data_IF_828438646366
#
_entry.id   IF_828438646366
#
_cell.length_a   1.000
_cell.length_b   1.000
_cell.length_c   1.000
_cell.angle_alpha   90.00
_cell.angle_beta   90.00
_cell.angle_gamma   90.00
#
_symmetry.space_group_name_H-M   'P 1'
#
loop_
_entity.id
_entity.type
_entity.pdbx_description
1 polymer ?
2 non-polymer ?
3 non-polymer ?
4 non-polymer ?
5 water ?
#
# COMPACT_ATOMS: atom_id res chain seq x y z
N UNK A 1 4.35 17.83 -8.06
CA UNK A 1 2.92 17.50 -8.11
C UNK A 1 2.66 16.16 -8.80
N UNK A 2 1.40 15.71 -8.72
CA UNK A 2 0.98 14.45 -9.33
C UNK A 2 0.63 14.63 -10.80
N UNK A 3 1.20 13.77 -11.65
CA UNK A 3 0.97 13.78 -13.09
C UNK A 3 0.10 12.59 -13.48
N UNK A 4 -0.87 12.82 -14.36
CA UNK A 4 -1.74 11.74 -14.79
C UNK A 4 -1.01 10.84 -15.78
N UNK A 5 -0.68 9.62 -15.37
CA UNK A 5 0.01 8.67 -16.24
C UNK A 5 -0.98 7.88 -17.07
N UNK A 6 -2.22 7.83 -16.58
CA UNK A 6 -3.32 7.15 -17.25
C UNK A 6 -4.57 7.71 -16.55
N UNK A 7 -5.77 7.51 -17.14
CA UNK A 7 -7.01 8.01 -16.53
C UNK A 7 -7.16 7.73 -15.03
N UNK A 8 -7.30 8.81 -14.25
CA UNK A 8 -7.46 8.73 -12.79
C UNK A 8 -6.36 7.99 -12.04
N UNK A 9 -5.17 8.00 -12.61
CA UNK A 9 -4.04 7.35 -11.99
C UNK A 9 -2.90 8.36 -12.08
N UNK A 10 -2.48 8.85 -10.92
CA UNK A 10 -1.43 9.85 -10.82
C UNK A 10 -0.14 9.39 -10.14
N UNK A 11 0.98 9.94 -10.63
CA UNK A 11 2.31 9.62 -10.12
C UNK A 11 3.04 10.92 -9.77
N UNK A 12 3.67 10.94 -8.60
CA UNK A 12 4.40 12.12 -8.18
C UNK A 12 5.54 12.34 -9.18
N UNK A 13 5.72 13.58 -9.61
CA UNK A 13 6.77 13.93 -10.56
C UNK A 13 8.11 13.53 -9.92
N UNK A 14 8.98 12.88 -10.68
CA UNK A 14 10.26 12.42 -10.14
C UNK A 14 11.27 13.46 -9.65
N UNK A 15 10.97 14.74 -9.84
CA UNK A 15 11.87 15.78 -9.37
C UNK A 15 11.59 16.12 -7.90
N UNK A 16 10.40 15.78 -7.42
CA UNK A 16 10.03 16.07 -6.03
C UNK A 16 10.99 15.39 -5.05
N UNK A 17 11.32 16.08 -3.97
CA UNK A 17 12.25 15.56 -2.97
C UNK A 17 11.83 14.18 -2.42
N UNK A 18 10.52 13.98 -2.27
CA UNK A 18 9.96 12.73 -1.76
C UNK A 18 10.23 11.58 -2.72
N UNK A 19 10.04 11.82 -4.00
CA UNK A 19 10.27 10.79 -5.03
C UNK A 19 11.76 10.40 -5.07
N UNK A 20 12.63 11.39 -4.92
CA UNK A 20 14.07 11.18 -4.93
C UNK A 20 14.48 10.31 -3.75
N UNK A 21 13.99 10.69 -2.59
CA UNK A 21 14.28 10.01 -1.34
C UNK A 21 13.82 8.56 -1.34
N UNK A 22 12.64 8.31 -1.91
CA UNK A 22 12.10 6.97 -1.99
C UNK A 22 12.93 6.12 -2.95
N UNK A 23 13.40 6.77 -4.01
CA UNK A 23 14.21 6.10 -5.03
C UNK A 23 15.55 5.70 -4.41
N UNK A 24 16.05 6.56 -3.53
CA UNK A 24 17.32 6.36 -2.85
C UNK A 24 17.23 5.32 -1.73
N UNK A 25 16.15 5.39 -0.93
CA UNK A 25 15.94 4.49 0.20
C UNK A 25 15.42 3.09 -0.10
N UNK A 26 14.56 2.95 -1.10
CA UNK A 26 13.99 1.64 -1.43
C UNK A 26 14.99 0.54 -1.78
N UNK A 27 14.69 -0.66 -1.26
CA UNK A 27 15.50 -1.84 -1.51
C UNK A 27 14.55 -2.97 -1.91
N UNK A 28 14.90 -3.68 -2.97
CA UNK A 28 14.08 -4.82 -3.43
C UNK A 28 14.88 -6.11 -3.35
N UNK A 29 14.17 -7.24 -3.27
CA UNK A 29 14.83 -8.55 -3.15
C UNK A 29 14.26 -9.60 -4.11
N UNK A 30 15.12 -10.47 -4.61
CA UNK A 30 14.72 -11.53 -5.51
C UNK A 30 14.21 -12.68 -4.65
N UNK A 31 13.55 -13.69 -5.25
CA UNK A 31 13.00 -14.85 -4.53
C UNK A 31 13.83 -15.55 -3.44
N UNK A 32 15.12 -15.80 -3.68
CA UNK A 32 15.94 -16.48 -2.67
C UNK A 32 16.25 -15.59 -1.47
N UNK A 33 15.89 -14.32 -1.58
CA UNK A 33 16.10 -13.34 -0.51
C UNK A 33 14.80 -12.67 -0.04
N UNK A 34 13.66 -13.25 -0.41
CA UNK A 34 12.37 -12.69 -0.01
C UNK A 34 11.38 -13.81 0.33
N UNK A 35 10.20 -13.45 0.88
CA UNK A 35 9.18 -14.44 1.25
C UNK A 35 8.11 -14.68 0.17
N UNK A 36 8.23 -13.99 -0.96
CA UNK A 36 7.25 -14.09 -2.04
C UNK A 36 7.93 -14.43 -3.37
N UNK A 37 7.18 -15.03 -4.29
CA UNK A 37 7.73 -15.39 -5.58
C UNK A 37 7.42 -14.41 -6.71
N UNK A 38 8.05 -13.24 -6.63
CA UNK A 38 7.92 -12.19 -7.64
C UNK A 38 9.36 -11.84 -7.95
N UNK A 39 9.63 -11.28 -9.15
CA UNK A 39 11.00 -10.92 -9.51
C UNK A 39 11.68 -9.94 -8.55
N UNK A 40 10.94 -8.93 -8.10
CA UNK A 40 11.50 -7.94 -7.19
C UNK A 40 10.52 -7.60 -6.08
N UNK A 41 10.83 -8.04 -4.85
CA UNK A 41 9.98 -7.76 -3.69
C UNK A 41 10.43 -6.46 -3.05
N UNK A 42 9.56 -5.44 -3.08
CA UNK A 42 9.87 -4.15 -2.49
C UNK A 42 9.69 -4.23 -0.97
N UNK A 43 10.81 -4.15 -0.25
CA UNK A 43 10.82 -4.25 1.21
C UNK A 43 10.42 -2.94 1.89
N UNK A 44 9.28 -2.97 2.58
CA UNK A 44 8.76 -1.79 3.29
C UNK A 44 9.69 -1.34 4.42
N UNK A 45 10.49 -2.27 4.93
CA UNK A 45 11.45 -1.97 5.99
C UNK A 45 12.50 -0.99 5.50
N UNK A 46 12.85 -1.03 4.21
CA UNK A 46 13.83 -0.10 3.66
C UNK A 46 13.31 1.34 3.76
N UNK A 47 12.00 1.48 3.96
CA UNK A 47 11.37 2.80 4.10
C UNK A 47 11.16 3.17 5.57
N UNK A 48 10.64 2.23 6.37
CA UNK A 48 10.38 2.53 7.78
C UNK A 48 11.67 2.69 8.59
N UNK A 49 12.75 2.06 8.16
CA UNK A 49 14.03 2.16 8.86
C UNK A 49 14.78 3.43 8.45
N UNK A 50 14.18 4.18 7.53
CA UNK A 50 14.75 5.43 7.04
C UNK A 50 13.95 6.60 7.63
N UNK A 51 14.44 7.18 8.73
CA UNK A 51 13.78 8.30 9.40
C UNK A 51 13.44 9.46 8.46
N UNK A 52 14.41 9.85 7.64
CA UNK A 52 14.23 10.95 6.70
C UNK A 52 13.10 10.63 5.70
N UNK A 53 13.09 9.40 5.18
CA UNK A 53 12.06 8.99 4.22
C UNK A 53 10.69 8.85 4.87
N UNK A 54 10.63 8.27 6.07
CA UNK A 54 9.35 8.09 6.76
C UNK A 54 8.69 9.45 7.04
N UNK A 55 9.48 10.40 7.54
CA UNK A 55 8.97 11.74 7.85
C UNK A 55 8.53 12.49 6.58
N UNK A 56 9.24 12.29 5.47
CA UNK A 56 8.90 12.96 4.21
C UNK A 56 7.52 12.51 3.70
N UNK A 57 7.24 11.21 3.88
CA UNK A 57 5.96 10.63 3.48
C UNK A 57 4.86 11.22 4.36
N UNK A 58 5.10 11.24 5.67
CA UNK A 58 4.16 11.77 6.65
C UNK A 58 3.85 13.25 6.35
N UNK A 59 4.90 14.05 6.18
CA UNK A 59 4.75 15.48 5.90
C UNK A 59 3.96 15.76 4.64
N UNK A 60 4.32 15.06 3.57
CA UNK A 60 3.66 15.23 2.28
C UNK A 60 2.17 14.88 2.28
N UNK A 61 1.84 13.68 2.75
CA UNK A 61 0.45 13.26 2.79
C UNK A 61 -0.38 14.09 3.77
N UNK A 62 0.23 14.47 4.90
CA UNK A 62 -0.49 15.31 5.86
C UNK A 62 -0.79 16.68 5.23
N UNK A 63 0.17 17.25 4.50
CA UNK A 63 -0.04 18.55 3.86
C UNK A 63 -1.07 18.45 2.74
N UNK A 64 -1.10 17.30 2.08
CA UNK A 64 -2.04 17.05 1.01
C UNK A 64 -3.48 17.06 1.53
N UNK A 65 -3.75 16.29 2.56
CA UNK A 65 -5.11 16.19 3.09
C UNK A 65 -5.58 17.39 3.90
N UNK A 66 -4.65 18.17 4.46
CA UNK A 66 -4.99 19.38 5.21
C UNK A 66 -5.40 20.49 4.24
N UNK A 67 -4.85 20.42 3.02
CA UNK A 67 -5.15 21.40 1.99
C UNK A 67 -6.37 20.93 1.20
N UNK A 68 -6.77 19.68 1.39
CA UNK A 68 -7.91 19.11 0.67
C UNK A 68 -9.27 19.52 1.21
N UNK A 69 -10.21 19.80 0.30
CA UNK A 69 -11.56 20.20 0.68
C UNK A 69 -12.57 19.72 -0.37
N UNK A 70 -13.61 18.99 0.06
CA UNK A 70 -13.85 18.63 1.46
C UNK A 70 -12.75 17.70 1.99
N UNK A 71 -12.37 17.92 3.24
CA UNK A 71 -11.32 17.13 3.87
C UNK A 71 -11.77 15.71 4.17
N UNK A 72 -10.84 14.74 4.11
CA UNK A 72 -11.14 13.33 4.39
C UNK A 72 -11.63 13.20 5.83
N UNK A 73 -12.44 12.20 6.09
CA UNK A 73 -12.96 11.98 7.42
C UNK A 73 -12.35 10.73 8.06
N UNK A 74 -11.80 9.85 7.23
CA UNK A 74 -11.21 8.59 7.71
C UNK A 74 -10.04 8.14 6.85
N UNK A 75 -9.18 7.32 7.45
CA UNK A 75 -8.05 6.72 6.75
C UNK A 75 -8.23 5.20 6.97
N UNK A 76 -8.31 4.45 5.88
CA UNK A 76 -8.46 2.99 5.96
C UNK A 76 -7.17 2.33 5.46
N UNK A 77 -6.40 1.75 6.38
CA UNK A 77 -5.15 1.11 6.01
C UNK A 77 -5.29 -0.39 5.89
N UNK A 78 -4.56 -0.98 4.95
CA UNK A 78 -4.61 -2.41 4.70
C UNK A 78 -3.61 -3.20 5.55
N UNK A 79 -4.06 -4.32 6.11
CA UNK A 79 -3.25 -5.21 6.95
C UNK A 79 -2.16 -5.85 6.08
N UNK A 80 -0.88 -5.70 6.44
CA UNK A 80 -0.41 -5.01 7.63
C UNK A 80 0.43 -3.78 7.28
N UNK A 81 0.95 -3.73 6.06
CA UNK A 81 1.82 -2.63 5.69
C UNK A 81 1.16 -1.27 5.59
N UNK A 82 -0.15 -1.25 5.44
CA UNK A 82 -0.89 0.00 5.41
C UNK A 82 -0.94 0.57 6.83
N UNK A 83 -0.79 -0.30 7.82
CA UNK A 83 -0.80 0.09 9.24
C UNK A 83 0.42 0.94 9.59
N UNK A 84 1.48 0.78 8.79
CA UNK A 84 2.73 1.51 9.01
C UNK A 84 2.69 2.99 8.63
N UNK A 85 1.79 3.35 7.74
CA UNK A 85 1.72 4.73 7.26
C UNK A 85 0.45 5.48 7.64
N UNK A 86 -0.65 4.76 7.72
CA UNK A 86 -1.92 5.40 8.04
C UNK A 86 -2.00 6.17 9.34
N UNK A 87 -1.73 5.53 10.48
CA UNK A 87 -1.78 6.16 11.79
C UNK A 87 -1.01 7.47 11.95
N UNK A 88 0.18 7.57 11.39
CA UNK A 88 0.95 8.81 11.54
C UNK A 88 0.36 9.98 10.77
N UNK A 89 -0.48 9.66 9.79
CA UNK A 89 -1.14 10.69 9.00
C UNK A 89 -2.42 11.05 9.75
N UNK A 90 -3.14 10.03 10.18
CA UNK A 90 -4.41 10.20 10.90
C UNK A 90 -4.26 10.94 12.22
N UNK A 91 -3.18 10.67 12.95
CA UNK A 91 -2.94 11.33 14.23
C UNK A 91 -2.75 12.85 14.03
N UNK A 92 -2.20 13.23 12.89
CA UNK A 92 -1.98 14.64 12.57
C UNK A 92 -3.27 15.32 12.08
N UNK A 93 -4.03 14.60 11.25
CA UNK A 93 -5.29 15.11 10.71
C UNK A 93 -6.42 15.04 11.72
N UNK A 94 -6.18 14.29 12.80
CA UNK A 94 -7.17 14.12 13.86
C UNK A 94 -8.46 13.46 13.39
N UNK A 95 -8.32 12.39 12.63
CA UNK A 95 -9.45 11.62 12.12
C UNK A 95 -9.15 10.15 12.43
N UNK A 96 -10.18 9.30 12.50
CA UNK A 96 -9.99 7.88 12.79
C UNK A 96 -9.19 7.10 11.76
N UNK A 97 -8.49 6.06 12.22
CA UNK A 97 -7.74 5.17 11.35
C UNK A 97 -8.45 3.82 11.51
N UNK A 98 -9.05 3.35 10.42
CA UNK A 98 -9.79 2.09 10.42
C UNK A 98 -8.91 0.97 9.85
N UNK A 99 -9.10 -0.24 10.36
CA UNK A 99 -8.29 -1.39 9.91
C UNK A 99 -9.01 -2.37 8.98
N UNK A 100 -8.40 -2.66 7.83
CA UNK A 100 -8.97 -3.65 6.90
C UNK A 100 -8.13 -4.92 7.09
N UNK A 101 -8.77 -5.96 7.61
CA UNK A 101 -8.08 -7.23 7.87
C UNK A 101 -9.00 -8.41 7.57
N UNK A 102 -8.43 -9.62 7.61
CA UNK A 102 -9.23 -10.81 7.40
C UNK A 102 -10.14 -10.92 8.62
N UNK A 103 -11.27 -11.61 8.45
CA UNK A 103 -12.23 -11.81 9.52
C UNK A 103 -11.60 -12.43 10.77
N UNK A 104 -10.66 -13.35 10.57
CA UNK A 104 -10.04 -14.00 11.72
C UNK A 104 -9.05 -13.11 12.47
N UNK A 105 -9.02 -11.83 12.12
CA UNK A 105 -8.13 -10.88 12.75
C UNK A 105 -8.87 -9.66 13.31
N UNK A 106 -10.09 -9.42 12.82
CA UNK A 106 -10.89 -8.27 13.24
C UNK A 106 -11.96 -8.57 14.30
N UNK A 107 -12.23 -7.57 15.14
CA UNK A 107 -13.22 -7.69 16.20
C UNK A 107 -14.53 -6.98 15.88
N UNK A 108 -15.60 -7.46 16.51
CA UNK A 108 -16.94 -6.89 16.34
C UNK A 108 -17.72 -7.49 15.18
N UNK A 109 -18.85 -6.87 14.85
CA UNK A 109 -19.68 -7.30 13.72
C UNK A 109 -18.94 -6.78 12.50
N UNK A 110 -18.66 -7.66 11.54
CA UNK A 110 -17.91 -7.29 10.36
C UNK A 110 -18.65 -7.34 9.03
N UNK A 111 -18.06 -6.67 8.05
CA UNK A 111 -18.56 -6.62 6.68
C UNK A 111 -17.41 -7.22 5.86
N UNK A 112 -17.71 -8.23 5.04
CA UNK A 112 -16.66 -8.84 4.23
C UNK A 112 -16.72 -8.49 2.75
N UNK A 113 -15.55 -8.43 2.12
CA UNK A 113 -15.46 -8.11 0.70
C UNK A 113 -15.85 -9.32 -0.17
N UNK A 114 -16.04 -9.06 -1.46
CA UNK A 114 -16.43 -10.11 -2.40
C UNK A 114 -15.48 -10.12 -3.58
N UNK A 115 -14.31 -10.74 -3.41
CA UNK A 115 -13.31 -10.80 -4.49
C UNK A 115 -13.76 -11.58 -5.74
N UNK A 116 -13.15 -11.24 -6.87
CA UNK A 116 -13.44 -11.90 -8.14
C UNK A 116 -12.73 -13.24 -8.19
N UNK A 117 -13.17 -14.09 -9.13
CA UNK A 117 -12.54 -15.40 -9.31
C UNK A 117 -11.10 -15.16 -9.70
N UNK A 118 -10.22 -16.07 -9.30
CA UNK A 118 -8.81 -15.97 -9.65
C UNK A 118 -8.67 -16.35 -11.12
N UNK A 119 -8.02 -15.50 -11.90
CA UNK A 119 -7.86 -15.74 -13.33
C UNK A 119 -6.68 -16.66 -13.65
N UNK A 120 -6.85 -17.94 -13.32
CA UNK A 120 -5.85 -18.98 -13.53
C UNK A 120 -4.50 -18.68 -12.87
N UNK A 121 -3.56 -19.61 -13.02
CA UNK A 121 -2.22 -19.47 -12.43
C UNK A 121 -2.30 -19.38 -10.91
N UNK A 122 -3.44 -19.83 -10.37
CA UNK A 122 -3.69 -19.83 -8.93
C UNK A 122 -3.77 -18.42 -8.33
N UNK A 123 -3.09 -18.22 -7.20
CA UNK A 123 -3.07 -16.92 -6.51
C UNK A 123 -4.48 -16.55 -6.02
N UNK A 124 -4.99 -17.34 -5.08
CA UNK A 124 -6.32 -17.14 -4.51
C UNK A 124 -6.51 -15.78 -3.81
N UNK A 125 -7.58 -15.05 -4.17
CA UNK A 125 -7.91 -13.72 -3.62
C UNK A 125 -8.32 -13.76 -2.15
N UNK A 126 -7.96 -12.70 -1.42
CA UNK A 126 -8.27 -12.58 0.01
C UNK A 126 -9.60 -11.89 0.31
N UNK A 127 -10.38 -12.46 1.23
CA UNK A 127 -11.62 -11.86 1.66
C UNK A 127 -11.20 -10.97 2.81
N UNK A 128 -11.45 -9.66 2.70
CA UNK A 128 -11.07 -8.70 3.73
C UNK A 128 -12.30 -8.14 4.43
N UNK A 129 -12.10 -7.52 5.59
CA UNK A 129 -13.22 -6.96 6.37
C UNK A 129 -12.86 -5.68 7.12
N UNK A 130 -13.91 -5.00 7.59
CA UNK A 130 -13.84 -3.82 8.43
C UNK A 130 -15.04 -3.99 9.36
N UNK A 131 -14.98 -3.40 10.54
CA UNK A 131 -16.08 -3.50 11.48
C UNK A 131 -17.28 -2.72 10.94
N UNK A 132 -18.46 -3.32 11.08
CA UNK A 132 -19.69 -2.70 10.65
C UNK A 132 -19.87 -1.41 11.45
N UNK A 133 -20.03 -0.29 10.75
CA UNK A 133 -20.21 0.99 11.43
C UNK A 133 -18.93 1.75 11.72
N UNK A 134 -17.79 1.17 11.38
CA UNK A 134 -16.52 1.84 11.60
C UNK A 134 -16.43 3.06 10.69
N UNK A 135 -17.11 2.96 9.55
CA UNK A 135 -17.17 4.03 8.56
C UNK A 135 -18.65 4.27 8.28
N UNK A 136 -19.11 5.49 8.52
CA UNK A 136 -20.51 5.79 8.31
C UNK A 136 -20.91 6.45 7.01
N UNK A 137 -22.22 6.60 6.85
CA UNK A 137 -22.80 7.26 5.68
C UNK A 137 -22.21 8.67 5.58
N UNK A 138 -21.79 9.05 4.38
CA UNK A 138 -21.23 10.37 4.18
C UNK A 138 -19.74 10.50 4.45
N UNK A 139 -19.11 9.43 4.94
CA UNK A 139 -17.67 9.47 5.20
C UNK A 139 -16.89 9.57 3.90
N UNK A 140 -15.72 10.19 3.99
CA UNK A 140 -14.82 10.37 2.85
C UNK A 140 -13.54 9.69 3.32
N UNK A 141 -13.31 8.51 2.76
CA UNK A 141 -12.20 7.65 3.14
C UNK A 141 -11.00 7.60 2.20
N UNK A 142 -9.82 7.71 2.80
CA UNK A 142 -8.56 7.61 2.07
C UNK A 142 -8.07 6.16 2.32
N UNK A 143 -7.86 5.41 1.25
CA UNK A 143 -7.37 4.03 1.36
C UNK A 143 -5.85 4.07 1.23
N UNK A 144 -5.15 3.29 2.05
CA UNK A 144 -3.69 3.28 2.00
C UNK A 144 -3.02 1.92 2.24
N UNK A 145 -1.96 1.67 1.48
CA UNK A 145 -1.17 0.45 1.57
C UNK A 145 0.22 0.79 1.02
N UNK A 146 1.21 -0.08 1.19
CA UNK A 146 2.54 0.23 0.70
C UNK A 146 2.74 0.03 -0.81
N UNK A 147 2.32 -1.12 -1.33
CA UNK A 147 2.49 -1.42 -2.75
C UNK A 147 1.19 -1.77 -3.47
N UNK A 148 0.95 -1.10 -4.59
CA UNK A 148 -0.23 -1.39 -5.41
C UNK A 148 0.30 -2.30 -6.52
N UNK A 149 -0.13 -3.56 -6.51
CA UNK A 149 0.31 -4.53 -7.51
C UNK A 149 -0.84 -4.92 -8.45
N UNK A 150 -1.57 -5.99 -8.13
CA UNK A 150 -2.69 -6.41 -8.98
C UNK A 150 -3.97 -5.64 -8.65
N UNK A 151 -4.01 -5.03 -7.46
CA UNK A 151 -5.17 -4.26 -7.06
C UNK A 151 -6.28 -5.01 -6.35
N UNK A 152 -6.06 -6.30 -6.09
CA UNK A 152 -7.06 -7.12 -5.43
C UNK A 152 -7.46 -6.60 -4.06
N UNK A 153 -6.48 -6.12 -3.30
CA UNK A 153 -6.74 -5.59 -1.97
C UNK A 153 -7.45 -4.24 -2.06
N UNK A 154 -7.02 -3.41 -3.01
CA UNK A 154 -7.61 -2.08 -3.24
C UNK A 154 -9.10 -2.23 -3.54
N UNK A 155 -9.43 -3.22 -4.35
CA UNK A 155 -10.81 -3.50 -4.72
C UNK A 155 -11.61 -3.90 -3.48
N UNK A 156 -10.98 -4.63 -2.57
CA UNK A 156 -11.67 -5.03 -1.33
C UNK A 156 -12.00 -3.75 -0.56
N UNK A 157 -11.04 -2.81 -0.56
CA UNK A 157 -11.23 -1.54 0.10
C UNK A 157 -12.39 -0.78 -0.52
N UNK A 158 -12.41 -0.68 -1.83
CA UNK A 158 -13.49 0.01 -2.54
C UNK A 158 -14.86 -0.59 -2.21
N UNK A 159 -14.96 -1.91 -2.30
CA UNK A 159 -16.21 -2.58 -1.99
C UNK A 159 -16.71 -2.29 -0.59
N UNK A 160 -15.80 -2.33 0.38
CA UNK A 160 -16.16 -2.09 1.78
C UNK A 160 -16.61 -0.64 2.06
N UNK A 161 -15.95 0.33 1.43
CA UNK A 161 -16.32 1.73 1.61
C UNK A 161 -17.67 1.97 0.92
N UNK A 162 -17.83 1.36 -0.24
CA UNK A 162 -19.07 1.45 -1.01
C UNK A 162 -20.23 0.85 -0.21
N UNK A 163 -20.04 -0.36 0.29
CA UNK A 163 -21.04 -1.06 1.08
C UNK A 163 -21.44 -0.29 2.34
N UNK A 164 -20.54 0.56 2.83
CA UNK A 164 -20.78 1.37 4.03
C UNK A 164 -21.50 2.67 3.72
N UNK A 165 -21.84 2.88 2.46
CA UNK A 165 -22.55 4.08 2.03
C UNK A 165 -21.64 5.31 2.19
N UNK A 166 -20.35 5.12 1.92
CA UNK A 166 -19.35 6.19 2.00
C UNK A 166 -18.64 6.31 0.67
N UNK A 167 -17.82 7.34 0.50
CA UNK A 167 -17.08 7.52 -0.75
C UNK A 167 -15.57 7.43 -0.57
N UNK A 168 -14.88 6.94 -1.60
CA UNK A 168 -13.44 6.82 -1.60
C UNK A 168 -12.84 8.12 -2.11
N UNK A 169 -11.94 8.71 -1.33
CA UNK A 169 -11.26 9.93 -1.72
C UNK A 169 -10.24 9.55 -2.80
N UNK A 170 -9.47 8.51 -2.50
CA UNK A 170 -8.45 7.99 -3.39
C UNK A 170 -7.75 6.81 -2.74
N UNK A 171 -7.08 6.02 -3.57
CA UNK A 171 -6.31 4.89 -3.11
C UNK A 171 -4.88 5.38 -3.19
N UNK A 172 -4.17 5.38 -2.07
CA UNK A 172 -2.79 5.83 -2.10
C UNK A 172 -1.83 4.69 -1.80
N UNK A 173 -0.74 4.64 -2.55
CA UNK A 173 0.26 3.60 -2.35
C UNK A 173 1.63 4.24 -2.40
N UNK A 174 2.56 3.72 -1.62
CA UNK A 174 3.91 4.26 -1.62
C UNK A 174 4.54 3.91 -2.98
N UNK A 175 4.36 2.66 -3.40
CA UNK A 175 4.90 2.18 -4.65
C UNK A 175 3.83 1.52 -5.51
N UNK A 176 3.91 1.74 -6.82
CA UNK A 176 2.98 1.12 -7.75
C UNK A 176 3.77 0.31 -8.77
N UNK A 177 3.15 -0.76 -9.26
CA UNK A 177 3.76 -1.64 -10.26
C UNK A 177 2.85 -1.52 -11.48
N UNK A 178 2.95 -0.39 -12.21
CA UNK A 178 2.15 -0.09 -13.41
C UNK A 178 2.02 -1.20 -14.46
N UNK A 179 2.93 -2.15 -14.45
CA UNK A 179 2.90 -3.26 -15.40
C UNK A 179 1.71 -4.19 -15.14
N UNK A 180 1.31 -4.31 -13.88
CA UNK A 180 0.18 -5.17 -13.52
C UNK A 180 -1.19 -4.52 -13.76
N UNK A 181 -1.18 -3.29 -14.26
CA UNK A 181 -2.39 -2.52 -14.61
C UNK A 181 -3.60 -2.50 -13.67
N UNK A 182 -3.33 -2.36 -12.37
CA UNK A 182 -4.38 -2.32 -11.34
C UNK A 182 -5.39 -1.20 -11.56
N UNK A 183 -4.90 0.03 -11.72
CA UNK A 183 -5.79 1.18 -11.94
C UNK A 183 -6.66 0.97 -13.18
N UNK A 184 -6.04 0.51 -14.27
CA UNK A 184 -6.73 0.25 -15.53
C UNK A 184 -7.84 -0.78 -15.36
N UNK A 185 -7.48 -1.93 -14.80
CA UNK A 185 -8.43 -3.03 -14.59
C UNK A 185 -9.57 -2.63 -13.67
N UNK A 186 -9.26 -1.94 -12.58
CA UNK A 186 -10.28 -1.50 -11.65
C UNK A 186 -11.18 -0.44 -12.30
N UNK A 187 -10.60 0.36 -13.20
CA UNK A 187 -11.34 1.41 -13.87
C UNK A 187 -12.30 0.95 -14.96
N UNK A 188 -12.10 -0.25 -15.49
CA UNK A 188 -12.97 -0.77 -16.54
C UNK A 188 -13.87 -1.94 -16.14
N UNK A 189 -13.50 -2.63 -15.06
CA UNK A 189 -14.26 -3.79 -14.59
C UNK A 189 -15.69 -3.41 -14.19
N UNK A 190 -16.61 -4.35 -14.38
CA UNK A 190 -18.02 -4.15 -14.04
C UNK A 190 -18.60 -2.87 -14.66
N UNK A 191 -18.40 -2.73 -15.98
CA UNK A 191 -18.89 -1.57 -16.73
C UNK A 191 -18.46 -0.22 -16.18
N UNK A 192 -17.17 -0.09 -15.90
CA UNK A 192 -16.56 1.14 -15.40
C UNK A 192 -17.19 1.73 -14.13
N UNK A 193 -17.71 0.89 -13.24
CA UNK A 193 -18.33 1.39 -12.02
C UNK A 193 -17.35 2.09 -11.07
N UNK A 194 -16.06 1.76 -11.19
CA UNK A 194 -15.03 2.36 -10.35
C UNK A 194 -14.14 3.30 -11.16
N UNK A 195 -14.69 3.78 -12.27
CA UNK A 195 -13.99 4.69 -13.18
C UNK A 195 -13.57 6.00 -12.50
N UNK A 196 -14.38 6.46 -11.56
CA UNK A 196 -14.11 7.71 -10.86
C UNK A 196 -13.13 7.61 -9.71
N UNK A 197 -12.70 6.39 -9.37
CA UNK A 197 -11.75 6.18 -8.27
C UNK A 197 -10.36 6.68 -8.63
N UNK A 198 -9.85 7.62 -7.85
CA UNK A 198 -8.53 8.14 -8.11
C UNK A 198 -7.45 7.28 -7.45
N UNK A 199 -6.34 7.11 -8.16
CA UNK A 199 -5.20 6.36 -7.66
C UNK A 199 -3.98 7.26 -7.65
N UNK A 200 -3.35 7.40 -6.50
CA UNK A 200 -2.13 8.20 -6.41
C UNK A 200 -1.00 7.33 -5.87
N UNK A 201 0.16 7.47 -6.48
CA UNK A 201 1.32 6.70 -6.08
C UNK A 201 2.50 7.66 -5.94
N UNK A 202 3.39 7.36 -4.99
CA UNK A 202 4.56 8.21 -4.74
C UNK A 202 5.79 7.80 -5.58
N UNK A 203 5.82 6.56 -6.04
CA UNK A 203 6.94 6.08 -6.86
C UNK A 203 6.53 4.87 -7.68
N UNK A 204 7.04 4.78 -8.91
CA UNK A 204 6.76 3.65 -9.76
C UNK A 204 7.92 2.67 -9.61
N UNK A 205 7.64 1.36 -9.66
CA UNK A 205 8.71 0.39 -9.53
C UNK A 205 9.67 0.47 -10.73
N UNK A 206 9.25 1.13 -11.81
CA UNK A 206 10.12 1.28 -12.97
C UNK A 206 11.30 2.19 -12.60
N UNK A 207 11.15 2.96 -11.54
CA UNK A 207 12.21 3.85 -11.09
C UNK A 207 13.24 3.10 -10.24
N UNK A 208 12.93 1.85 -9.87
CA UNK A 208 13.85 1.04 -9.08
C UNK A 208 14.77 0.26 -10.02
N UNK A 209 16.07 0.36 -9.78
CA UNK A 209 17.07 -0.30 -10.61
C UNK A 209 17.83 -1.32 -9.77
N UNK A 210 18.92 -1.85 -10.35
CA UNK A 210 19.77 -2.83 -9.67
C UNK A 210 20.41 -2.19 -8.44
N UNK A 211 20.59 -0.87 -8.49
CA UNK A 211 21.16 -0.13 -7.38
C UNK A 211 20.29 -0.25 -6.13
N UNK A 212 19.04 -0.62 -6.32
CA UNK A 212 18.08 -0.79 -5.22
C UNK A 212 18.02 -2.24 -4.75
N UNK A 213 18.77 -3.12 -5.40
CA UNK A 213 18.77 -4.53 -5.02
C UNK A 213 19.45 -4.73 -3.67
N UNK A 214 18.71 -5.35 -2.74
CA UNK A 214 19.24 -5.61 -1.41
C UNK A 214 19.84 -6.99 -1.25
N UNK A 215 19.78 -7.80 -2.31
CA UNK A 215 20.32 -9.17 -2.29
C UNK A 215 21.79 -9.16 -1.84
N UNK A 216 22.17 -10.21 -1.12
CA UNK A 216 23.55 -10.32 -0.67
C UNK A 216 24.34 -10.90 -1.83
N UNK A 217 25.36 -10.16 -2.26
CA UNK A 217 26.18 -10.59 -3.38
C UNK A 217 27.21 -11.66 -3.01
N UNK A 218 27.22 -12.74 -3.80
CA UNK A 218 28.13 -13.87 -3.61
C UNK A 218 27.88 -14.62 -2.30
N UNK A 219 26.61 -14.70 -1.89
CA UNK A 219 26.22 -15.41 -0.67
C UNK A 219 25.64 -16.77 -1.06
N UNK A 220 25.96 -17.81 -0.30
CA UNK A 220 25.47 -19.17 -0.59
C UNK A 220 24.76 -19.86 0.58
N UNK A 221 24.72 -19.21 1.74
CA UNK A 221 24.06 -19.82 2.89
C UNK A 221 22.55 -19.79 2.86
N UNK A 222 21.89 -20.22 3.95
CA UNK A 222 20.43 -20.24 4.05
C UNK A 222 19.91 -18.80 4.24
N UNK A 223 18.63 -18.59 3.94
CA UNK A 223 18.06 -17.25 4.08
C UNK A 223 17.75 -16.91 5.53
N UNK A 224 17.39 -17.93 6.31
CA UNK A 224 17.04 -17.74 7.72
C UNK A 224 18.01 -18.44 8.68
N UNK A 225 18.45 -17.68 9.69
CA UNK A 225 19.38 -18.15 10.72
C UNK A 225 18.71 -18.06 12.10
N UNK A 226 18.97 -19.04 12.97
CA UNK A 226 18.38 -19.03 14.30
C UNK A 226 19.16 -18.05 15.18
N UNK A 227 18.55 -17.65 16.30
CA UNK A 227 19.21 -16.74 17.23
C UNK A 227 20.51 -17.34 17.72
N UNK A 228 20.47 -18.61 18.08
CA UNK A 228 21.65 -19.31 18.57
C UNK A 228 22.82 -19.29 17.61
N UNK A 229 22.56 -19.46 16.32
CA UNK A 229 23.63 -19.44 15.33
C UNK A 229 24.25 -18.06 15.18
N UNK A 230 23.42 -17.03 15.26
CA UNK A 230 23.90 -15.66 15.14
C UNK A 230 24.69 -15.29 16.40
N UNK A 231 24.23 -15.76 17.56
CA UNK A 231 24.91 -15.49 18.83
C UNK A 231 26.33 -16.05 18.81
N UNK A 232 26.53 -17.15 18.10
CA UNK A 232 27.83 -17.81 17.99
C UNK A 232 28.82 -17.06 17.11
N UNK A 233 28.35 -16.04 16.37
CA UNK A 233 29.20 -15.26 15.47
C UNK A 233 29.91 -14.11 16.18
N UNK A 234 29.60 -13.92 17.46
CA UNK A 234 30.21 -12.85 18.23
C UNK A 234 30.36 -13.20 19.71
N UNK A 235 31.36 -12.60 20.39
CA UNK A 235 31.64 -12.85 21.81
C UNK A 235 30.49 -12.41 22.73
N UNK A 236 30.05 -13.33 23.58
CA UNK A 236 28.96 -13.08 24.53
C UNK A 236 29.00 -14.07 25.69
#
# INVERSE_FOLDING_TARGET
>A
PFKEVSPNSFLLDDSHALSQLLKKSYRWYSPVFSPRNVPRFADVSSITESPETLKAIRDFLVQRYRAMSPAPTHILGFDARGFLFGPMIAVELEIPFVLMRKADKNAGLLIRSEPYEKEYKEAAPEVMTIRYGSIGKGSRVVLIDDVLATGGTALSGLQLVEASDAVVVEMVSILSIPFLKAAEKIHSTANSRYKDIKFISLLSDDALTEENCGDSKNYTGPRVLSCGDVLAEHPH
#
